data_IF_599267980679
#
_entry.id   IF_599267980679
#
_cell.length_a   1.000
_cell.length_b   1.000
_cell.length_c   1.000
_cell.angle_alpha   90.00
_cell.angle_beta   90.00
_cell.angle_gamma   90.00
#
_symmetry.space_group_name_H-M   'P 1'
#
loop_
_entity.id
_entity.type
_entity.pdbx_description
1 polymer ?
#
# COMPACT_ATOMS: atom_id res chain seq x y z
N UNK A 1 20.09 -15.87 -11.23
CA UNK A 1 19.11 -15.41 -11.67
C UNK A 1 20.02 -14.80 -12.94
N UNK A 2 19.51 -15.21 -13.97
CA UNK A 2 20.33 -14.81 -15.36
C UNK A 2 20.21 -13.40 -15.08
N UNK A 3 21.30 -12.09 -16.29
CA UNK A 3 21.23 -11.00 -16.03
C UNK A 3 20.47 -10.07 -16.79
N UNK A 4 19.61 -11.13 -17.71
CA UNK A 4 18.40 -10.94 -18.96
C UNK A 4 17.38 -10.88 -17.91
N UNK A 5 17.33 -11.89 -16.88
CA UNK A 5 15.87 -11.65 -15.80
C UNK A 5 15.79 -10.34 -14.78
N UNK A 6 17.14 -9.99 -14.77
CA UNK A 6 17.00 -8.96 -13.69
C UNK A 6 16.80 -7.71 -14.40
N UNK A 7 17.33 -7.42 -15.71
CA UNK A 7 16.92 -6.08 -16.64
C UNK A 7 15.57 -6.07 -16.87
N UNK A 8 14.42 -7.50 -17.04
CA UNK A 8 13.18 -6.98 -17.00
C UNK A 8 12.47 -7.11 -16.21
N UNK A 9 12.87 -7.23 -15.06
CA UNK A 9 12.12 -7.51 -13.78
C UNK A 9 12.06 -5.84 -13.13
N UNK A 10 13.56 -5.25 -13.23
CA UNK A 10 13.29 -3.28 -13.19
C UNK A 10 13.36 -2.66 -14.53
N UNK A 11 13.00 -3.02 -15.51
CA UNK A 11 11.69 -2.62 -16.69
C UNK A 11 10.22 -2.62 -16.17
N UNK A 12 9.98 -3.96 -15.75
CA UNK A 12 8.92 -3.83 -15.52
C UNK A 12 8.34 -3.40 -13.72
N UNK A 13 9.26 -3.10 -13.08
CA UNK A 13 9.08 -2.95 -12.15
C UNK A 13 7.53 -2.21 -11.34
N UNK A 14 7.55 -1.00 -11.48
CA UNK A 14 5.99 -0.57 -11.24
C UNK A 14 4.76 -1.25 -12.12
N UNK A 15 4.71 -1.78 -13.24
CA UNK A 15 4.06 -2.66 -13.69
C UNK A 15 3.42 -4.29 -12.68
N UNK A 16 4.82 -4.91 -12.10
CA UNK A 16 4.46 -5.67 -11.40
C UNK A 16 4.08 -5.55 -9.70
N UNK A 17 4.43 -4.33 -9.56
CA UNK A 17 3.93 -3.20 -8.13
C UNK A 17 2.26 -3.27 -8.29
N UNK A 18 1.63 -2.47 -9.53
CA UNK A 18 0.85 -2.66 -10.09
C UNK A 18 -0.27 -3.81 -9.75
N UNK A 19 0.38 -4.98 -10.62
CA UNK A 19 -0.28 -6.12 -10.46
C UNK A 19 -0.36 -7.06 -9.47
N UNK A 20 0.60 -6.84 -8.63
CA UNK A 20 0.48 -7.11 -6.92
C UNK A 20 -0.39 -6.54 -6.58
N UNK A 21 -0.30 -4.96 -6.54
CA UNK A 21 -1.79 -4.69 -5.11
C UNK A 21 -2.95 -5.03 -6.10
N UNK A 22 -3.34 -5.05 -7.18
CA UNK A 22 -4.57 -4.99 -8.20
C UNK A 22 -4.93 -7.05 -7.70
N UNK A 23 -4.07 -7.63 -7.75
CA UNK A 23 -4.21 -9.21 -7.56
C UNK A 23 -4.91 -8.68 -5.44
N UNK A 24 -3.85 -8.32 -4.50
CA UNK A 24 -4.25 -8.24 -3.32
C UNK A 24 -5.68 -7.90 -3.50
N UNK A 25 -6.17 -6.45 -3.82
CA UNK A 25 -7.54 -6.02 -3.84
C UNK A 25 -8.44 -6.65 -4.16
N UNK A 26 -8.42 -7.58 -5.47
CA UNK A 26 -9.19 -8.77 -5.65
C UNK A 26 -9.76 -9.66 -4.56
N UNK A 27 -8.73 -10.04 -3.90
CA UNK A 27 -8.65 -11.32 -3.13
C UNK A 27 -8.93 -10.18 -1.67
N UNK A 28 -8.46 -9.36 -1.56
CA UNK A 28 -9.72 -8.84 -0.20
C UNK A 28 -10.92 -8.53 -0.52
N UNK A 29 -11.46 -8.13 -1.57
CA UNK A 29 -12.22 -8.00 -2.16
C UNK A 29 -13.59 -9.65 -1.81
N UNK A 30 -12.90 -10.45 -2.02
CA UNK A 30 -13.08 -11.83 -2.08
C UNK A 30 -13.58 -12.31 -0.70
N UNK A 31 -12.81 -12.14 0.49
CA UNK A 31 -12.54 -12.40 1.67
C UNK A 31 -13.80 -11.17 2.17
N UNK A 32 -13.45 -10.15 1.69
CA UNK A 32 -14.74 -8.85 2.41
C UNK A 32 -16.24 -9.30 2.40
N UNK A 33 -16.81 -10.11 1.54
CA UNK A 33 -17.74 -10.62 1.04
C UNK A 33 -18.95 -11.81 2.34
N UNK A 34 -18.30 -11.88 3.77
CA UNK A 34 -18.94 -12.02 5.05
C UNK A 34 -19.28 -10.56 5.30
N UNK A 35 -18.39 -9.97 5.50
CA UNK A 35 -18.62 -8.32 6.04
C UNK A 35 -19.87 -7.83 5.11
N UNK A 36 -19.74 -7.95 3.82
CA UNK A 36 -20.76 -7.60 3.26
C UNK A 36 -22.55 -8.26 3.06
N UNK A 37 -22.09 -9.19 3.47
CA UNK A 37 -23.10 -10.78 3.58
C UNK A 37 -23.92 -10.21 5.17
N UNK A 38 -22.91 -9.87 6.25
CA UNK A 38 -23.54 -9.41 7.51
C UNK A 38 -23.97 -7.88 7.77
N UNK A 39 -23.83 -7.10 6.76
CA UNK A 39 -24.60 -5.51 6.73
C UNK A 39 -23.54 -5.42 7.64
N UNK A 40 -22.24 -5.65 7.93
CA UNK A 40 -21.23 -4.67 8.31
C UNK A 40 -20.72 -3.66 7.67
N UNK A 41 -20.70 -3.90 6.33
CA UNK A 41 -20.08 -3.17 4.88
C UNK A 41 -21.32 -3.17 3.89
N UNK A 42 -21.37 -1.89 3.33
CA UNK A 42 -21.91 -2.02 2.19
C UNK A 42 -21.63 -2.44 0.62
N UNK A 43 -21.98 -3.18 -0.29
CA UNK A 43 -21.31 -3.50 -1.49
C UNK A 43 -20.68 -2.02 -1.99
N UNK A 44 -21.49 -1.23 -2.08
CA UNK A 44 -21.14 0.45 -2.58
C UNK A 44 -19.93 0.81 -1.95
N UNK A 45 -19.64 0.69 -0.49
CA UNK A 45 -18.60 1.02 -0.17
C UNK A 45 -17.43 0.46 -0.29
N UNK A 46 -17.24 -0.78 -0.13
CA UNK A 46 -16.32 -2.11 -0.76
C UNK A 46 -15.92 -1.42 -2.21
N UNK A 47 -16.62 -2.05 -3.38
CA UNK A 47 -16.49 -1.21 -4.55
C UNK A 47 -15.79 0.25 -5.01
N UNK A 48 -16.49 1.04 -4.14
CA UNK A 48 -16.33 2.32 -3.85
C UNK A 48 -14.42 2.51 -3.42
N UNK A 49 -14.23 1.82 -2.48
CA UNK A 49 -12.91 1.49 -1.62
C UNK A 49 -11.65 1.00 -3.10
N UNK A 50 -12.10 -0.18 -3.40
CA UNK A 50 -11.26 -0.96 -4.59
C UNK A 50 -11.07 -0.57 -5.29
N UNK A 51 -12.25 0.49 -6.09
CA UNK A 51 -11.61 1.18 -7.51
C UNK A 51 -11.04 2.59 -7.08
N UNK A 52 -11.42 3.43 -6.06
CA UNK A 52 -10.13 4.27 -5.85
C UNK A 52 -8.43 3.39 -5.43
N UNK A 53 -8.71 2.60 -4.63
CA UNK A 53 -7.50 2.21 -4.45
C UNK A 53 -6.53 1.72 -6.05
N UNK A 54 -7.24 1.36 -6.89
CA UNK A 54 -6.80 0.61 -8.00
C UNK A 54 -6.46 2.22 -8.50
N UNK A 55 -7.00 3.06 -9.02
CA UNK A 55 -7.07 4.49 -9.42
C UNK A 55 -6.17 5.00 -9.08
N UNK A 56 -5.63 4.93 -7.86
CA UNK A 56 -4.80 5.66 -7.12
C UNK A 56 -3.10 4.82 -7.71
N UNK A 57 -3.36 3.49 -7.15
CA UNK A 57 -2.05 2.90 -7.82
C UNK A 57 -2.04 2.95 -9.24
N UNK A 58 -2.72 2.69 -9.81
CA UNK A 58 -2.42 2.76 -11.19
C UNK A 58 -1.90 4.14 -11.95
N UNK A 59 -2.60 4.92 -11.64
CA UNK A 59 -2.16 6.08 -11.78
C UNK A 59 -0.38 6.71 -11.20
N UNK A 60 -0.16 6.49 -10.14
CA UNK A 60 1.09 6.38 -9.34
C UNK A 60 2.34 5.29 -10.09
N UNK A 61 1.91 4.31 -10.59
CA UNK A 61 2.32 3.25 -11.00
C UNK A 61 2.98 3.81 -12.25
N UNK A 62 2.14 4.46 -13.30
CA UNK A 62 2.23 4.84 -14.44
C UNK A 62 3.22 6.25 -14.53
N UNK A 63 2.80 7.19 -13.48
CA UNK A 63 3.73 8.39 -13.09
C UNK A 63 5.03 8.17 -12.87
N UNK A 64 5.29 7.24 -11.97
CA UNK A 64 7.06 6.40 -11.45
C UNK A 64 6.94 5.77 -12.73
N UNK A 65 6.38 4.74 -13.64
CA UNK A 65 7.06 4.39 -14.97
C UNK A 65 7.71 5.63 -15.53
N UNK A 66 7.03 6.53 -15.99
CA UNK A 66 7.13 7.47 -16.58
C UNK A 66 8.51 8.44 -16.09
N UNK A 67 8.25 8.53 -15.29
CA UNK A 67 9.77 9.15 -14.75
C UNK A 67 11.25 8.20 -14.64
N UNK A 68 10.78 6.97 -14.71
CA UNK A 68 11.50 5.83 -14.88
C UNK A 68 12.34 5.59 -16.08
N UNK A 69 11.32 5.77 -16.98
CA UNK A 69 11.75 6.41 -18.53
C UNK A 69 12.42 7.38 -18.80
N UNK A 70 12.14 8.57 -18.12
CA UNK A 70 12.76 9.67 -18.48
C UNK A 70 14.51 9.86 -17.59
N UNK A 71 14.67 9.13 -16.53
CA UNK A 71 15.62 8.89 -15.95
C UNK A 71 16.77 8.47 -16.39
N UNK A 72 16.51 7.45 -17.13
CA UNK A 72 17.49 6.84 -18.36
C UNK A 72 18.03 5.59 -17.39
N UNK A 73 17.64 5.34 -16.18
CA UNK A 73 18.20 4.72 -15.09
C UNK A 73 17.81 3.06 -15.12
N UNK A 74 18.11 1.99 -15.21
CA UNK A 74 17.80 0.71 -15.64
C UNK A 74 16.71 0.13 -13.91
N UNK A 75 17.43 0.90 -13.43
CA UNK A 75 17.37 0.57 -11.77
C UNK A 75 16.16 1.31 -10.87
N UNK A 76 14.69 1.21 -10.94
CA UNK A 76 13.66 2.08 -10.41
C UNK A 76 14.33 2.78 -9.28
N UNK A 77 14.97 1.94 -8.24
CA UNK A 77 15.36 2.08 -6.89
C UNK A 77 16.65 3.38 -6.79
N UNK A 78 17.14 3.55 -7.99
CA UNK A 78 17.95 5.18 -8.29
C UNK A 78 17.15 6.41 -8.08
N UNK A 79 16.02 6.07 -8.36
CA UNK A 79 14.86 7.65 -8.48
C UNK A 79 14.44 7.90 -6.75
N UNK A 80 14.39 6.26 -6.57
CA UNK A 80 13.79 6.86 -4.42
C UNK A 80 15.70 7.04 -3.64
N UNK A 81 17.16 7.08 -4.23
CA UNK A 81 17.57 8.01 -3.24
C UNK A 81 17.73 8.91 -2.46
N UNK A 82 17.85 8.88 -1.79
CA UNK A 82 18.19 9.91 -0.62
C UNK A 82 19.68 10.34 -0.17
N UNK A 83 20.45 11.56 -0.57
CA UNK A 83 19.42 12.91 -1.15
C UNK A 83 19.09 12.35 -2.91
N UNK A 84 18.21 13.06 -3.33
CA UNK A 84 18.38 13.32 -4.81
C UNK A 84 19.27 14.01 -5.17
N UNK A 85 19.93 13.12 -6.27
CA UNK A 85 20.91 14.06 -7.01
C UNK A 85 20.73 14.80 -8.48
N UNK A 86 18.98 14.25 -8.79
CA UNK A 86 18.74 14.64 -10.42
C UNK A 86 17.50 15.17 -9.78
N UNK A 87 17.09 15.82 -10.87
CA UNK A 87 15.49 16.70 -11.58
C UNK A 87 14.36 15.40 -10.84
N UNK A 88 15.07 14.25 -12.09
CA UNK A 88 13.84 12.79 -11.93
C UNK A 88 13.92 12.68 -10.72
N UNK A 89 14.46 12.50 -10.03
CA UNK A 89 14.61 11.53 -8.13
C UNK A 89 14.26 13.16 -7.51
N UNK A 90 13.91 13.90 -7.96
CA UNK A 90 13.41 15.05 -6.99
C UNK A 90 11.98 15.40 -7.34
N UNK A 91 11.49 14.87 -8.50
CA UNK A 91 10.40 14.95 -9.07
C UNK A 91 9.14 13.72 -8.36
N UNK A 92 10.58 12.64 -8.36
CA UNK A 92 9.53 11.20 -7.76
C UNK A 92 9.74 11.19 -6.45
N UNK A 93 10.45 11.87 -6.05
CA UNK A 93 10.04 12.24 -4.11
C UNK A 93 9.22 13.34 -3.66
N UNK A 94 8.97 14.27 -4.73
CA UNK A 94 7.57 15.00 -4.57
C UNK A 94 6.58 14.47 -5.10
N UNK A 95 6.42 13.58 -5.85
CA UNK A 95 5.08 12.52 -6.30
C UNK A 95 4.86 11.87 -4.72
N UNK A 96 5.59 11.42 -4.48
CA UNK A 96 5.88 10.26 -3.03
C UNK A 96 5.08 10.95 -1.87
N UNK A 97 5.89 12.24 -1.92
CA UNK A 97 4.93 13.25 -0.86
C UNK A 97 3.92 13.64 -0.96
N UNK A 98 3.42 14.26 -1.97
CA UNK A 98 2.04 13.96 -2.57
C UNK A 98 0.80 12.86 -2.79
N UNK A 99 1.40 11.61 -2.86
CA UNK A 99 0.62 10.52 -2.55
C UNK A 99 0.57 10.55 -0.92
N UNK A 100 1.43 10.35 0.12
CA UNK A 100 1.28 10.54 1.13
C UNK A 100 0.22 11.36 1.70
N UNK A 101 0.51 12.90 1.35
CA UNK A 101 -0.40 13.81 1.99
C UNK A 101 -1.88 13.88 1.37
N UNK A 102 -1.75 13.26 0.02
CA UNK A 102 -3.16 12.43 -0.11
C UNK A 102 -4.12 11.64 0.45
N UNK A 103 -3.01 10.57 0.68
CA UNK A 103 -3.56 9.48 1.72
C UNK A 103 -3.62 9.90 3.11
N UNK A 104 -3.11 10.53 3.92
CA UNK A 104 -3.19 11.22 5.10
C UNK A 104 -4.85 12.13 5.09
N UNK A 105 -5.10 13.07 3.70
CA UNK A 105 -6.10 13.56 3.65
C UNK A 105 -7.45 13.05 3.27
N UNK A 106 -6.78 11.64 2.89
CA UNK A 106 -8.13 10.85 3.10
C UNK A 106 -9.02 10.55 3.49
N UNK A 107 -7.36 9.78 4.75
CA UNK A 107 -7.90 8.87 5.76
C UNK A 107 -8.50 9.49 7.32
N UNK A 108 -8.54 11.06 7.28
CA UNK A 108 -8.63 12.10 7.78
C UNK A 108 -10.08 12.62 7.36
N UNK A 109 -9.98 13.51 6.73
CA UNK A 109 -11.40 13.75 6.00
C UNK A 109 -12.29 13.31 5.23
N UNK A 110 -12.42 12.16 5.15
CA UNK A 110 -13.52 11.28 4.25
C UNK A 110 -14.20 10.03 4.96
N UNK A 111 -14.16 9.88 5.87
CA UNK A 111 -14.56 8.58 6.37
C UNK A 111 -13.22 7.73 6.32
N UNK A 112 -12.12 8.07 5.82
CA UNK A 112 -10.98 6.84 5.05
C UNK A 112 -10.80 5.75 6.84
N UNK A 113 -10.39 6.31 7.42
CA UNK A 113 -9.66 5.48 8.97
C UNK A 113 -11.48 4.54 9.39
N UNK A 114 -12.74 4.90 9.27
CA UNK A 114 -13.55 4.39 9.70
C UNK A 114 -13.85 3.33 8.55
N UNK A 115 -13.81 3.58 7.29
CA UNK A 115 -13.79 2.42 5.68
C UNK A 115 -12.72 1.06 6.72
N UNK A 116 -11.89 1.68 6.64
CA UNK A 116 -10.60 1.16 7.19
C UNK A 116 -10.51 0.12 8.32
N UNK A 117 -11.37 0.93 9.37
CA UNK A 117 -11.33 -0.08 10.61
C UNK A 117 -12.51 -1.67 10.18
N UNK A 118 -13.60 -0.81 9.33
CA UNK A 118 -14.64 -1.92 9.20
C UNK A 118 -13.72 -3.12 8.21
N UNK A 119 -12.93 -2.59 7.40
CA UNK A 119 -12.39 -3.69 5.92
C UNK A 119 -11.35 -4.37 6.73
N UNK A 120 -10.49 -3.34 7.85
CA UNK A 120 -9.42 -3.96 8.47
C UNK A 120 -9.05 -5.62 8.95
N UNK A 121 -10.05 -5.97 9.79
CA UNK A 121 -10.38 -7.44 9.98
C UNK A 121 -10.22 -8.31 8.38
N UNK A 122 -10.63 -8.23 7.52
CA UNK A 122 -10.53 -8.93 5.90
C UNK A 122 -9.12 -9.02 5.54
N UNK A 123 -8.41 -7.96 6.04
CA UNK A 123 -6.76 -7.70 5.77
C UNK A 123 -6.01 -8.54 6.73
N UNK A 124 -6.27 -8.83 7.56
CA UNK A 124 -5.46 -9.27 8.72
C UNK A 124 -5.86 -10.97 8.75
N UNK A 125 -6.94 -11.49 8.52
CA UNK A 125 -7.84 -12.73 8.07
C UNK A 125 -6.40 -13.67 7.43
N UNK A 126 -6.29 -13.69 6.14
CA UNK A 126 -5.47 -14.36 5.42
C UNK A 126 -3.95 -14.63 6.05
N UNK A 127 -3.68 -13.40 6.71
CA UNK A 127 -2.22 -13.65 7.74
C UNK A 127 -2.49 -14.40 8.89
N UNK A 128 -3.55 -14.48 9.55
CA UNK A 128 -4.14 -15.59 10.20
C UNK A 128 -3.98 -16.93 9.83
N UNK A 129 -4.39 -17.09 8.62
CA UNK A 129 -4.95 -18.55 8.13
C UNK A 129 -3.29 -18.97 7.49
N UNK A 130 -2.03 -18.56 7.39
CA UNK A 130 -1.41 -18.69 7.27
C UNK A 130 0.04 -18.72 8.29
N UNK A 131 -0.45 -18.80 9.48
CA UNK A 131 0.12 -18.58 11.17
C UNK A 131 -1.02 -19.18 11.87
N UNK A 132 -1.23 -20.47 12.34
CA UNK A 132 -2.10 -21.17 13.35
C UNK A 132 -2.60 -20.14 14.50
N UNK A 133 -3.72 -19.29 13.93
CA UNK A 133 -3.76 -18.44 15.64
C UNK A 133 -5.45 -18.41 14.77
N UNK A 134 -6.07 -19.52 15.80
CA UNK A 134 -7.20 -19.66 16.01
C UNK A 134 -8.40 -18.77 16.16
N UNK A 135 -8.82 -17.64 15.78
CA UNK A 135 -10.04 -16.32 16.21
C UNK A 135 -10.66 -16.55 17.05
N UNK A 136 -9.76 -16.51 18.29
CA UNK A 136 -10.71 -16.31 19.87
C UNK A 136 -12.32 -15.05 19.47
N UNK A 137 -13.76 -15.83 18.80
CA UNK A 137 -14.42 -15.32 18.56
C UNK A 137 -14.34 -13.95 19.01
N UNK A 138 -14.23 -12.52 18.85
CA UNK A 138 -14.17 -11.56 19.04
C UNK A 138 -16.06 -11.62 18.79
N UNK A 139 -15.81 -11.57 20.45
CA UNK A 139 -17.31 -11.19 21.22
C UNK A 139 -17.91 -9.83 21.01
N UNK A 140 -18.95 -9.73 20.03
CA UNK A 140 -19.72 -8.50 19.73
C UNK A 140 -19.60 -7.23 20.45
N UNK A 141 -18.78 -5.92 20.82
CA UNK A 141 -18.28 -5.08 21.74
C UNK A 141 -19.56 -4.60 21.97
N UNK A 142 -20.84 -4.75 22.88
CA UNK A 142 -21.50 -4.14 23.32
C UNK A 142 -21.31 -2.41 23.43
N UNK A 143 -22.26 -1.85 22.80
CA UNK A 143 -22.43 -0.69 22.80
C UNK A 143 -22.23 0.11 23.74
N UNK A 144 -20.40 0.94 23.97
CA UNK A 144 -20.24 2.04 24.92
C UNK A 144 -19.00 1.95 25.84
N UNK A 145 -18.32 0.63 25.37
CA UNK A 145 -17.11 0.87 25.94
C UNK A 145 -16.05 1.28 24.65
N UNK A 146 -15.75 2.84 25.07
CA UNK A 146 -14.81 3.72 24.04
C UNK A 146 -13.82 2.54 23.33
N UNK A 147 -14.09 2.60 22.09
CA UNK A 147 -12.75 1.98 20.69
C UNK A 147 -11.78 2.61 21.14
N UNK A 148 -10.81 1.91 22.04
CA UNK A 148 -9.54 1.95 22.54
C UNK A 148 -8.82 2.55 21.04
N UNK A 149 -8.52 3.81 21.17
CA UNK A 149 -7.62 4.78 20.13
C UNK A 149 -6.77 3.97 19.11
N UNK A 150 -6.54 2.80 19.88
CA UNK A 150 -5.69 1.95 19.20
C UNK A 150 -5.33 1.05 18.24
N UNK A 151 -6.61 0.94 17.54
CA UNK A 151 -6.52 0.11 16.15
C UNK A 151 -6.92 1.15 15.25
N UNK A 152 -6.61 2.39 15.22
CA UNK A 152 -6.20 3.46 14.57
C UNK A 152 -4.88 3.61 14.43
N UNK A 153 -4.12 3.64 15.47
CA UNK A 153 -2.98 3.44 15.18
C UNK A 153 -2.26 2.87 14.76
N UNK A 154 -2.64 1.43 14.93
CA UNK A 154 -2.35 -0.21 14.84
C UNK A 154 -2.37 -0.27 12.78
N UNK A 155 -3.18 0.18 12.60
CA UNK A 155 -3.41 0.20 10.97
C UNK A 155 -2.55 0.90 10.30
N UNK A 156 -3.05 2.49 10.53
CA UNK A 156 -2.32 3.38 10.29
C UNK A 156 -0.87 3.08 10.76
N UNK A 157 -0.22 2.52 11.62
CA UNK A 157 1.05 1.87 11.87
C UNK A 157 1.12 0.81 11.02
N UNK A 158 0.19 -0.33 10.58
CA UNK A 158 0.65 -1.04 9.74
C UNK A 158 0.78 -0.92 8.17
N UNK A 159 0.03 0.28 7.61
CA UNK A 159 0.56 0.87 6.50
C UNK A 159 1.74 1.93 5.89
N UNK A 160 1.79 2.26 7.28
CA UNK A 160 3.18 3.48 7.46
C UNK A 160 4.04 2.61 7.85
N UNK A 161 4.25 1.35 8.58
CA UNK A 161 5.27 0.62 8.46
C UNK A 161 5.19 0.06 6.81
N UNK A 162 4.54 -0.75 6.26
CA UNK A 162 4.52 -0.88 4.79
C UNK A 162 5.24 0.07 3.80
N UNK A 163 4.45 1.29 3.86
CA UNK A 163 5.69 2.32 3.27
C UNK A 163 6.76 2.54 3.45
N UNK A 164 7.15 2.74 5.54
CA UNK A 164 8.10 3.10 5.98
C UNK A 164 9.11 1.65 5.65
N UNK A 165 9.03 0.31 5.49
CA UNK A 165 9.70 -0.38 4.96
C UNK A 165 10.17 -0.35 3.74
N UNK A 166 9.53 -0.14 2.98
CA UNK A 166 9.70 0.31 1.62
C UNK A 166 10.91 1.59 1.55
N UNK A 167 10.78 2.74 2.77
CA UNK A 167 11.27 3.98 2.76
C UNK A 167 12.96 3.12 3.73
N UNK A 168 12.51 2.22 4.89
CA UNK A 168 13.58 1.69 5.35
C UNK A 168 14.58 0.96 4.47
N UNK A 169 14.23 0.28 3.26
CA UNK A 169 15.35 -0.45 2.48
C UNK A 169 16.02 0.24 1.89
N UNK A 170 15.21 1.02 1.82
CA UNK A 170 16.38 2.81 0.65
C UNK A 170 17.04 3.18 1.74
N UNK A 171 16.71 3.36 3.27
CA UNK A 171 17.37 4.05 3.88
C UNK A 171 18.90 2.97 4.78
N UNK A 172 18.36 1.35 4.47
CA UNK A 172 19.07 0.46 5.37
C UNK A 172 20.52 0.44 4.61
N UNK A 173 20.01 0.72 2.98
CA UNK A 173 21.16 0.94 2.20
C UNK A 173 21.73 1.79 1.56
N UNK A 174 22.67 3.02 2.76
CA UNK A 174 23.21 4.22 2.45
C UNK A 174 24.70 3.98 2.02
N UNK A 175 25.13 3.12 1.97
CA UNK A 175 26.33 2.27 1.41
C UNK A 175 26.23 2.11 -0.11
N UNK A 176 26.28 2.79 -1.43
CA UNK A 176 26.29 2.35 -2.59
C UNK A 176 25.42 1.69 -3.17
N UNK A 177 24.35 1.71 -3.93
CA UNK A 177 24.04 0.88 -5.26
C UNK A 177 24.47 1.28 -6.13
N UNK A 178 25.65 0.25 -6.56
CA UNK A 178 26.48 0.50 -7.61
C UNK A 178 25.91 1.10 -9.08
N UNK A 179 25.97 2.34 -9.39
CA UNK A 179 25.49 2.87 -11.12
C UNK A 179 24.25 3.60 -10.79
N UNK A 180 23.99 4.15 -9.42
CA UNK A 180 23.40 5.49 -9.19
C UNK A 180 24.69 6.38 -7.93
#
# INVERSE_FOLDING_TARGET
MSPDTLSLFSRYFWLIVFLVVAINLGLMKWLAAPLVNSRRISQEELDSFCRGALLMVGASGLAFGVLQALSESPDPLCLMRLPPRELVGTMAWVLLGLLDAWLFAWLWTRNGAHLIIKIGPAFIWPLMLLGRVTPTVIRPLDHESAVPGDYRAMLTGAIVIAQGLGILGVLIHPQGLPGC
#
